data_IF_275855428986
#
_entry.id   IF_275855428986
#
_cell.length_a   1.000
_cell.length_b   1.000
_cell.length_c   1.000
_cell.angle_alpha   90.00
_cell.angle_beta   90.00
_cell.angle_gamma   90.00
#
_symmetry.space_group_name_H-M   'P 1'
#
loop_
_entity.id
_entity.type
_entity.pdbx_description
1 polymer ?
#
# COMPACT_ATOMS: atom_id res chain seq x y z
N UNK A 1 -12.46 8.41 -3.59
CA UNK A 1 -11.24 8.39 -4.93
C UNK A 1 -9.95 9.43 -4.84
N UNK A 2 -8.82 9.23 -5.39
CA UNK A 2 -8.20 10.45 -5.45
C UNK A 2 -7.17 11.09 -6.61
N UNK A 3 -6.43 11.90 -7.11
CA UNK A 3 -6.39 12.10 -8.25
C UNK A 3 -4.94 11.14 -8.19
N UNK A 4 -4.63 11.08 -9.60
CA UNK A 4 -2.76 10.53 -10.29
C UNK A 4 -2.50 11.64 -10.35
N UNK A 5 -0.87 11.00 -9.80
CA UNK A 5 0.02 12.17 -10.17
C UNK A 5 0.65 11.79 -11.31
N UNK A 6 1.75 13.24 -12.11
CA UNK A 6 1.36 13.25 -13.48
C UNK A 6 2.79 12.14 -14.30
N UNK A 7 3.40 11.20 -13.47
CA UNK A 7 4.20 10.23 -13.24
C UNK A 7 3.21 8.95 -13.47
N UNK A 8 2.28 8.54 -12.74
CA UNK A 8 1.31 7.68 -13.00
C UNK A 8 0.47 7.82 -13.70
N UNK A 9 -0.14 9.27 -14.26
CA UNK A 9 -0.90 9.37 -15.45
C UNK A 9 -0.06 8.84 -16.80
N UNK A 10 1.14 9.20 -17.09
CA UNK A 10 2.54 9.09 -17.97
C UNK A 10 2.47 7.52 -18.19
N UNK A 11 2.02 6.79 -16.76
CA UNK A 11 2.60 5.25 -16.96
C UNK A 11 1.28 4.72 -17.51
N UNK A 12 0.08 4.67 -17.00
CA UNK A 12 -1.06 4.65 -17.75
C UNK A 12 -1.46 4.62 -19.48
N UNK A 13 -0.17 5.76 -20.04
CA UNK A 13 -0.52 5.84 -21.37
C UNK A 13 -0.31 4.81 -22.20
N UNK A 14 -1.04 4.41 -23.41
CA UNK A 14 -0.97 3.20 -23.83
C UNK A 14 0.24 3.61 -25.02
N UNK A 15 1.70 2.83 -25.52
CA UNK A 15 2.56 3.40 -25.90
C UNK A 15 2.30 3.40 -27.33
N UNK A 16 1.22 2.61 -27.80
CA UNK A 16 1.10 2.69 -29.22
C UNK A 16 -0.16 3.20 -30.03
N UNK A 17 -0.56 4.22 -29.25
CA UNK A 17 -1.97 4.86 -29.53
C UNK A 17 -1.58 6.06 -30.14
N UNK A 18 -1.88 6.55 -31.48
CA UNK A 18 -1.89 7.98 -31.73
C UNK A 18 -3.22 8.67 -31.15
N UNK A 19 -2.65 9.97 -30.38
CA UNK A 19 -3.55 10.79 -29.79
C UNK A 19 -3.51 11.96 -30.59
N UNK A 20 -4.68 12.33 -31.19
CA UNK A 20 -4.37 13.68 -31.87
C UNK A 20 -4.79 15.18 -31.28
N UNK A 21 -4.11 16.08 -32.26
CA UNK A 21 -4.19 17.13 -31.41
C UNK A 21 -5.20 17.83 -30.77
N UNK A 22 -4.71 18.45 -29.30
CA UNK A 22 -5.66 18.81 -28.06
C UNK A 22 -5.71 17.78 -26.73
N UNK A 23 -4.41 17.21 -26.85
CA UNK A 23 -3.89 15.84 -25.72
C UNK A 23 -3.92 15.69 -24.53
N UNK A 24 -3.90 16.90 -24.09
CA UNK A 24 -3.46 16.75 -22.45
C UNK A 24 -5.02 17.20 -21.96
N UNK A 25 -5.75 16.13 -21.29
CA UNK A 25 -6.40 16.26 -19.76
C UNK A 25 -6.01 17.38 -19.18
N UNK A 26 -6.45 18.42 -19.38
CA UNK A 26 -5.98 19.70 -18.38
C UNK A 26 -6.11 19.54 -16.83
N UNK A 27 -7.00 18.65 -16.76
CA UNK A 27 -6.97 17.83 -14.68
C UNK A 27 -6.78 16.61 -15.22
N UNK A 28 -5.61 15.99 -14.16
CA UNK A 28 -5.17 14.63 -14.00
C UNK A 28 -6.36 13.82 -13.40
N UNK A 29 -6.89 12.60 -13.88
CA UNK A 29 -7.57 12.04 -13.91
C UNK A 29 -7.88 11.28 -12.63
N UNK A 30 -9.05 11.09 -11.70
CA UNK A 30 -9.38 10.42 -10.38
C UNK A 30 -9.12 9.09 -10.72
N UNK A 31 -8.67 8.33 -10.03
CA UNK A 31 -8.79 7.09 -9.77
C UNK A 31 -9.82 6.75 -8.53
N UNK A 32 -10.71 5.26 -8.76
CA UNK A 32 -11.17 4.77 -7.65
C UNK A 32 -10.66 4.35 -6.59
N UNK A 33 -11.14 4.87 -5.55
CA UNK A 33 -10.87 3.82 -4.15
C UNK A 33 -11.66 2.65 -3.79
N UNK A 34 -10.97 1.29 -2.99
CA UNK A 34 -12.48 0.29 -2.79
C UNK A 34 -13.59 1.28 -2.14
N UNK A 35 -13.87 1.71 -1.57
CA UNK A 35 -15.17 2.19 -1.56
C UNK A 35 -15.70 2.71 -2.42
N UNK A 36 -15.35 3.32 -3.59
CA UNK A 36 -15.76 3.61 -4.77
C UNK A 36 -16.34 2.93 -5.58
N UNK A 37 -15.59 1.92 -5.75
CA UNK A 37 -15.94 0.96 -6.74
C UNK A 37 -16.73 0.00 -5.95
N UNK A 38 -17.07 -0.14 -4.60
CA UNK A 38 -18.19 -0.65 -4.22
C UNK A 38 -19.89 -0.12 -4.41
N UNK A 39 -19.36 1.74 -4.24
CA UNK A 39 -20.86 2.28 -5.04
C UNK A 39 -20.89 2.10 -6.19
N UNK A 40 -19.99 1.65 -7.31
CA UNK A 40 -20.15 1.43 -8.48
C UNK A 40 -20.70 0.34 -8.66
N UNK A 41 -20.60 -0.46 -8.00
CA UNK A 41 -21.38 -1.91 -7.81
C UNK A 41 -22.60 -2.04 -7.81
N UNK A 42 -23.65 -0.95 -7.19
CA UNK A 42 -24.72 -0.59 -7.44
C UNK A 42 -25.53 -0.11 -8.48
N UNK A 43 -24.69 0.42 -9.38
CA UNK A 43 -24.62 0.84 -10.25
C UNK A 43 -24.97 0.02 -11.37
N UNK A 44 -23.82 -1.23 -11.31
CA UNK A 44 -23.18 -1.63 -12.77
C UNK A 44 -23.74 -3.28 -12.04
N UNK A 45 -25.57 -3.12 -12.70
CA UNK A 45 -26.08 -4.74 -12.30
C UNK A 45 -26.26 -6.03 -13.44
N UNK A 46 -25.31 -5.83 -14.16
CA UNK A 46 -24.79 -6.55 -15.24
C UNK A 46 -24.27 -8.06 -14.61
N UNK A 47 -25.28 -9.18 -14.81
CA UNK A 47 -24.16 -10.43 -14.61
C UNK A 47 -22.45 -10.93 -14.27
N UNK A 48 -22.44 -9.77 -15.27
CA UNK A 48 -20.86 -9.82 -15.76
C UNK A 48 -20.03 -8.89 -14.84
N UNK A 49 -20.82 -7.38 -14.70
CA UNK A 49 -20.00 -6.50 -13.64
C UNK A 49 -19.73 -6.98 -12.61
N UNK A 50 -20.85 -7.51 -11.80
CA UNK A 50 -21.04 -8.16 -10.48
C UNK A 50 -19.88 -9.15 -10.13
N UNK A 51 -19.83 -10.10 -10.78
CA UNK A 51 -18.93 -10.98 -10.81
C UNK A 51 -17.20 -10.06 -11.11
N UNK A 52 -16.75 -8.83 -11.79
CA UNK A 52 -15.75 -8.42 -11.87
C UNK A 52 -15.78 -7.19 -10.60
N UNK A 53 -16.76 -6.81 -10.15
CA UNK A 53 -16.47 -6.12 -9.23
C UNK A 53 -15.87 -6.84 -7.82
N UNK A 54 -17.06 -7.83 -7.50
CA UNK A 54 -16.21 -9.01 -6.70
C UNK A 54 -14.83 -9.78 -6.30
N UNK A 55 -14.13 -9.69 -7.55
CA UNK A 55 -13.17 -9.92 -8.14
C UNK A 55 -11.84 -8.44 -7.75
N UNK A 56 -12.44 -7.83 -7.92
CA UNK A 56 -11.66 -6.63 -7.67
C UNK A 56 -11.80 -6.04 -6.16
N UNK A 57 -12.97 -6.35 -5.39
CA UNK A 57 -12.99 -6.70 -3.93
C UNK A 57 -11.90 -7.23 -3.01
N UNK A 58 -11.72 -8.16 -3.54
CA UNK A 58 -11.27 -9.41 -3.13
C UNK A 58 -9.30 -9.16 -3.23
N UNK A 59 -9.27 -8.64 -4.53
CA UNK A 59 -7.78 -7.80 -4.76
C UNK A 59 -7.38 -6.75 -3.78
N UNK A 60 -8.58 -5.73 -3.46
CA UNK A 60 -8.04 -4.60 -2.31
C UNK A 60 -7.58 -5.58 -0.92
N UNK A 61 -8.74 -6.35 -0.24
CA UNK A 61 -8.80 -6.98 0.79
C UNK A 61 -7.14 -7.54 0.85
N UNK A 62 -6.77 -8.61 -0.33
CA UNK A 62 -5.22 -8.93 -0.10
C UNK A 62 -4.40 -8.19 0.10
N UNK A 63 -4.52 -7.29 -0.72
CA UNK A 63 -3.55 -5.96 -0.77
C UNK A 63 -3.49 -5.55 0.81
N UNK A 64 -4.74 -4.98 1.63
CA UNK A 64 -4.49 -4.55 2.72
C UNK A 64 -3.61 -5.25 3.70
N UNK A 65 -4.21 -7.12 3.73
CA UNK A 65 -3.62 -8.01 4.57
C UNK A 65 -1.85 -7.95 4.49
N UNK A 66 -1.58 -7.95 2.97
CA UNK A 66 -0.05 -7.97 2.90
C UNK A 66 0.56 -6.71 3.40
N UNK A 67 0.12 -5.38 3.17
CA UNK A 67 0.35 -4.11 3.82
C UNK A 67 0.21 -3.91 5.51
N UNK A 68 -0.73 -4.69 6.11
CA UNK A 68 -0.88 -4.83 7.79
C UNK A 68 0.15 -5.61 7.87
N UNK A 69 0.06 -7.14 7.19
CA UNK A 69 1.37 -7.89 7.63
C UNK A 69 2.81 -7.35 7.93
N UNK A 70 3.20 -6.50 6.63
CA UNK A 70 4.61 -6.11 6.56
C UNK A 70 4.09 -5.05 7.74
N UNK A 71 3.47 -4.05 8.44
CA UNK A 71 3.82 -3.00 9.17
C UNK A 71 3.98 -3.64 10.62
N UNK A 72 3.30 -4.96 10.81
CA UNK A 72 2.99 -5.38 11.61
C UNK A 72 4.56 -6.32 12.23
N UNK A 73 4.84 -6.96 10.76
CA UNK A 73 6.32 -7.79 10.77
C UNK A 73 7.45 -6.27 11.16
N UNK A 74 7.20 -5.37 10.84
CA UNK A 74 8.33 -4.29 11.21
C UNK A 74 8.19 -3.37 12.27
N UNK A 75 7.14 -3.77 12.69
CA UNK A 75 7.09 -3.46 14.14
C UNK A 75 7.69 -4.21 15.63
N UNK A 76 7.13 -5.29 15.09
CA UNK A 76 7.98 -6.62 15.81
C UNK A 76 9.45 -6.60 15.82
N UNK A 77 9.60 -6.46 14.84
CA UNK A 77 11.46 -6.67 14.44
C UNK A 77 12.04 -5.10 15.11
N UNK A 78 11.31 -4.05 15.13
CA UNK A 78 11.77 -2.59 15.37
C UNK A 78 11.71 -3.18 17.30
N UNK A 79 10.82 -3.51 17.78
CA UNK A 79 10.96 -4.14 19.27
C UNK A 79 11.66 -4.77 19.78
N UNK A 80 12.00 -6.05 19.13
CA UNK A 80 13.22 -6.83 19.45
C UNK A 80 14.26 -6.99 18.69
N UNK A 81 14.41 -5.39 18.35
CA UNK A 81 15.94 -5.16 17.95
C UNK A 81 16.21 -4.31 19.02
N UNK A 82 15.28 -3.88 19.91
CA UNK A 82 15.24 -2.33 20.67
C UNK A 82 15.60 -3.49 21.81
N UNK A 83 14.97 -4.19 22.47
CA UNK A 83 14.93 -5.76 23.58
C UNK A 83 16.17 -6.28 23.85
N UNK A 84 17.25 -6.38 22.86
CA UNK A 84 18.73 -7.05 22.00
C UNK A 84 19.43 -5.96 22.34
N UNK A 85 19.23 -4.84 21.98
CA UNK A 85 20.23 -3.72 22.46
C UNK A 85 20.08 -3.17 24.09
N UNK A 86 18.93 -2.76 24.52
CA UNK A 86 19.11 -3.02 25.98
C UNK A 86 19.59 -4.01 26.81
N UNK A 87 19.65 -5.47 25.93
CA UNK A 87 20.15 -6.54 26.93
C UNK A 87 21.55 -6.64 26.68
N UNK A 88 22.23 -6.14 25.76
CA UNK A 88 23.67 -5.76 25.36
C UNK A 88 24.41 -4.57 26.53
N UNK A 89 23.36 -3.59 26.85
CA UNK A 89 23.81 -2.34 27.16
C UNK A 89 23.65 -2.71 28.97
N UNK A 90 22.86 -3.71 29.53
CA UNK A 90 22.70 -4.04 30.38
C UNK A 90 23.91 -5.43 31.28
N UNK A 91 24.26 -6.03 30.31
CA UNK A 91 25.16 -7.09 29.89
C UNK A 91 26.85 -6.51 30.12
N UNK A 92 26.53 -5.16 29.37
CA UNK A 92 27.82 -4.51 29.20
C UNK A 92 28.22 -3.74 30.83
N UNK A 93 27.18 -3.28 31.34
CA UNK A 93 27.36 -2.81 32.83
C UNK A 93 27.81 -3.59 33.76
N UNK A 94 26.64 -4.61 33.87
CA UNK A 94 27.44 -5.64 34.77
C UNK A 94 28.68 -6.28 35.06
N UNK A 95 28.86 -6.27 33.09
CA UNK A 95 29.98 -7.14 33.33
C UNK A 95 31.64 -6.33 33.55
N UNK A 96 31.56 -5.00 33.52
CA UNK A 96 32.41 -4.17 34.30
C UNK A 96 32.39 -3.64 35.60
N UNK A 97 31.23 -3.66 36.43
CA UNK A 97 31.40 -4.16 37.66
C UNK A 97 32.03 -5.35 38.48
N UNK A 98 32.55 -6.23 37.66
CA UNK A 98 32.56 -7.18 38.43
C UNK A 98 34.57 -7.25 38.51
N UNK A 99 34.75 -6.48 37.46
CA UNK A 99 36.45 -6.90 37.44
C UNK A 99 36.87 -5.54 38.38
N UNK A 100 36.59 -4.90 39.02
CA UNK A 100 36.91 -3.58 40.16
C UNK A 100 36.70 -3.86 41.34
N UNK A 101 37.05 -5.28 41.75
CA UNK A 101 37.61 -5.88 43.37
C UNK A 101 38.10 -7.37 43.03
#
# INVERSE_FOLDING_TARGET
MFQLTQEEYKSLRFQFGILEKGQHSKYLPNAFTEQGVAMLSGLLNSPRAVLVNIEIMRAFVRLRQILLSHTELARKIGFDLKEKQARYSIKKIRGTGKRLF
#
